data_IF_490825194575
#
_entry.id   IF_490825194575
#
_cell.length_a   1.000
_cell.length_b   1.000
_cell.length_c   1.000
_cell.angle_alpha   90.00
_cell.angle_beta   90.00
_cell.angle_gamma   90.00
#
_symmetry.space_group_name_H-M   'P 1'
#
loop_
_entity.id
_entity.type
_entity.pdbx_description
1 polymer ?
#
# COMPACT_ATOMS: atom_id res chain seq x y z
N UNK A 1 -5.25 -9.09 13.45
CA UNK A 1 -4.79 -9.54 12.28
C UNK A 1 -5.81 -8.98 11.13
N UNK A 2 -5.19 -9.03 9.63
CA UNK A 2 -6.03 -8.43 8.77
C UNK A 2 -7.10 -9.22 7.90
N UNK A 3 -8.13 -9.28 7.62
CA UNK A 3 -8.72 -10.09 6.79
C UNK A 3 -9.23 -10.00 5.48
N UNK A 4 -9.75 -8.39 5.33
CA UNK A 4 -9.86 -7.95 3.58
C UNK A 4 -8.55 -8.08 3.04
N UNK A 5 -7.64 -7.68 3.50
CA UNK A 5 -6.42 -7.60 2.61
C UNK A 5 -5.28 -8.75 2.92
N UNK A 6 -4.44 -9.53 2.01
CA UNK A 6 -3.46 -10.14 2.28
C UNK A 6 -2.69 -9.63 2.77
N UNK A 7 -1.43 -10.23 3.68
CA UNK A 7 -0.24 -9.22 3.23
C UNK A 7 0.81 -9.16 2.39
N UNK A 8 0.47 -9.25 1.55
CA UNK A 8 1.30 -9.16 0.14
C UNK A 8 0.93 -8.00 -0.56
N UNK A 9 -0.71 -7.37 -0.07
CA UNK A 9 -1.31 -6.80 -0.80
C UNK A 9 -0.38 -4.93 -1.03
N UNK A 10 -1.12 -4.48 -1.58
CA UNK A 10 -0.39 -2.92 -1.40
C UNK A 10 -1.65 -1.60 -1.21
N UNK A 11 -1.57 -1.22 0.29
CA UNK A 11 -2.35 -0.05 -0.11
C UNK A 11 -2.10 1.51 0.08
N UNK A 12 -2.73 2.06 -0.93
CA UNK A 12 -2.75 3.24 -1.59
C UNK A 12 -3.28 4.68 -0.55
N UNK A 13 -2.81 5.32 0.10
CA UNK A 13 -2.86 6.38 0.54
C UNK A 13 -3.56 7.74 -0.08
N UNK A 14 -4.05 8.50 -0.20
CA UNK A 14 -3.97 10.15 -1.17
C UNK A 14 -3.04 10.89 -0.54
N UNK A 15 -2.19 10.50 0.12
CA UNK A 15 -0.73 11.14 0.40
C UNK A 15 0.09 10.52 -0.75
N UNK A 16 -0.13 9.55 -1.47
CA UNK A 16 0.63 9.63 -2.21
C UNK A 16 1.84 7.76 -2.15
N UNK A 17 1.60 7.68 -0.75
CA UNK A 17 2.20 6.92 0.13
C UNK A 17 1.89 5.49 -0.17
N UNK A 18 2.32 4.29 -0.24
CA UNK A 18 2.38 2.86 -0.25
C UNK A 18 2.73 2.32 0.93
N UNK A 19 1.44 1.38 1.39
CA UNK A 19 1.57 0.72 3.19
C UNK A 19 1.35 -0.60 2.97
N UNK A 20 1.77 -1.42 3.48
CA UNK A 20 1.45 -2.90 3.88
C UNK A 20 0.61 -3.57 4.81
N UNK A 21 -0.15 -3.84 4.75
CA UNK A 21 -1.50 -4.45 5.57
C UNK A 21 -0.62 -4.82 6.95
N UNK A 22 -0.83 -4.58 8.49
CA UNK A 22 -0.20 -4.85 9.37
C UNK A 22 1.24 -4.22 9.68
N UNK A 23 1.93 -3.76 8.53
CA UNK A 23 3.45 -4.09 9.08
C UNK A 23 3.77 -2.09 9.37
N UNK A 24 3.05 -1.13 10.15
CA UNK A 24 3.10 -0.53 10.94
C UNK A 24 1.69 0.06 11.75
N UNK A 25 1.64 1.09 12.95
CA UNK A 25 0.44 1.04 13.02
C UNK A 25 -0.04 2.10 12.98
N UNK A 26 0.40 2.96 11.89
CA UNK A 26 -0.23 3.90 11.20
C UNK A 26 -1.76 3.85 10.72
N UNK A 27 -2.02 2.65 10.58
CA UNK A 27 -3.78 2.40 10.35
C UNK A 27 -4.45 0.95 10.82
N UNK A 28 -6.04 1.49 10.71
CA UNK A 28 -6.06 -0.16 10.91
C UNK A 28 -6.98 -0.80 9.86
N UNK A 29 -7.17 -2.16 9.26
CA UNK A 29 -8.10 -2.17 8.61
C UNK A 29 -9.54 -1.41 7.96
N UNK A 30 -10.08 -1.16 8.82
CA UNK A 30 -11.47 -0.11 9.28
C UNK A 30 -11.19 1.23 8.70
N UNK A 31 -10.14 1.86 8.68
CA UNK A 31 -9.35 2.91 8.07
C UNK A 31 -9.31 2.70 6.53
N UNK A 32 -9.19 1.76 6.10
CA UNK A 32 -8.65 1.80 4.73
C UNK A 32 -10.30 1.86 3.47
N UNK A 33 -10.32 2.80 3.40
CA UNK A 33 -11.66 2.90 2.96
C UNK A 33 -11.92 3.87 1.99
N UNK A 34 -12.47 4.18 0.67
CA UNK A 34 -12.30 5.22 -0.29
C UNK A 34 -13.05 6.08 0.17
N UNK A 35 -12.59 7.25 -0.04
CA UNK A 35 -12.20 7.97 -1.14
C UNK A 35 -10.21 8.13 -1.22
N UNK A 36 -10.29 7.77 0.47
CA UNK A 36 -8.95 8.16 0.94
C UNK A 36 -8.05 6.96 0.50
N UNK A 37 -8.34 5.95 0.90
CA UNK A 37 -7.36 4.44 0.09
C UNK A 37 -8.21 4.03 -0.87
N UNK A 38 -6.54 3.37 -1.42
CA UNK A 38 -7.25 2.50 -2.98
C UNK A 38 -5.95 1.31 -2.89
N UNK A 39 -6.36 -0.05 -3.23
CA UNK A 39 -5.15 -0.97 -2.78
C UNK A 39 -4.91 -2.18 -4.32
N UNK A 40 -4.23 -2.83 -4.20
CA UNK A 40 -3.85 -3.88 -5.32
C UNK A 40 -3.63 -4.83 -4.05
N UNK A 41 -4.61 -5.58 -4.47
CA UNK A 41 -4.50 -6.73 -3.58
C UNK A 41 -4.09 -7.66 -3.88
N UNK A 42 -3.06 -7.94 -5.05
CA UNK A 42 -2.42 -8.94 -5.96
C UNK A 42 -1.41 -8.40 -6.88
N UNK A 43 -0.46 -7.88 -6.44
CA UNK A 43 0.81 -7.02 -6.95
C UNK A 43 2.14 -7.86 -7.70
N UNK A 44 2.30 -7.24 -8.62
CA UNK A 44 3.46 -8.19 -9.03
C UNK A 44 4.68 -8.15 -7.92
N UNK A 45 5.18 -9.51 -7.67
CA UNK A 45 6.40 -9.26 -6.71
C UNK A 45 7.25 -8.03 -6.27
N UNK A 46 7.24 -7.52 -7.69
CA UNK A 46 8.48 -6.52 -7.73
C UNK A 46 8.01 -5.16 -7.62
N UNK A 47 6.48 -5.21 -7.51
CA UNK A 47 5.99 -3.77 -7.74
C UNK A 47 6.17 -2.90 -6.65
N UNK A 48 6.52 -3.45 -5.14
CA UNK A 48 6.50 -2.63 -4.47
C UNK A 48 7.72 -2.48 -4.07
N UNK A 49 8.88 -2.83 -4.39
CA UNK A 49 10.55 -2.50 -4.87
C UNK A 49 10.80 -1.30 -5.80
N UNK A 50 9.52 -0.85 -6.55
CA UNK A 50 9.91 -0.62 -7.56
C UNK A 50 8.94 0.98 -7.61
N UNK A 51 8.26 1.16 -6.58
CA UNK A 51 7.77 2.30 -6.38
C UNK A 51 8.44 3.24 -6.71
N UNK A 52 7.93 4.37 -7.59
CA UNK A 52 9.15 5.88 -7.35
C UNK A 52 8.37 6.75 -8.03
N UNK A 53 8.32 8.13 -8.46
CA UNK A 53 7.37 8.82 -9.21
C UNK A 53 7.74 8.86 -10.29
N UNK A 54 8.84 8.30 -11.36
CA UNK A 54 8.63 7.58 -12.39
C UNK A 54 7.90 6.35 -12.73
N UNK A 55 7.69 5.58 -12.18
CA UNK A 55 7.00 4.28 -12.21
C UNK A 55 6.00 3.97 -10.35
N UNK A 56 4.90 5.17 -10.71
CA UNK A 56 3.72 4.76 -9.77
C UNK A 56 3.41 3.52 -9.32
N UNK A 57 2.79 2.91 -8.11
CA UNK A 57 1.73 1.92 -8.28
C UNK A 57 0.58 2.66 -8.17
N UNK A 58 -0.41 1.97 -9.15
CA UNK A 58 -1.89 2.36 -9.18
C UNK A 58 -2.82 1.79 -8.71
N UNK A 59 -3.71 2.31 -7.71
CA UNK A 59 -4.56 1.26 -7.48
C UNK A 59 -5.85 0.76 -8.67
N UNK A 60 -6.02 -0.43 -7.92
CA UNK A 60 -7.17 -1.42 -8.89
C UNK A 60 -7.92 -1.60 -7.79
N UNK A 61 -8.40 -1.19 -6.66
CA UNK A 61 -9.27 -1.06 -6.04
C UNK A 61 -9.07 -0.21 -4.93
N UNK A 62 -10.54 -0.09 -4.45
CA UNK A 62 -10.44 1.38 -3.29
C UNK A 62 -11.02 2.19 -4.57
N UNK A 63 -10.25 3.41 -4.46
CA UNK A 63 -10.10 4.98 -5.12
C UNK A 63 -9.17 4.37 -5.70
N UNK A 64 -9.30 3.84 -7.08
CA UNK A 64 -8.71 3.85 -8.69
C UNK A 64 -8.16 4.94 -8.98
N UNK A 65 -8.11 6.07 -8.38
CA UNK A 65 -7.93 7.25 -8.99
C UNK A 65 -6.58 7.69 -8.28
N UNK A 66 -6.03 6.65 -7.25
CA UNK A 66 -4.68 7.11 -6.62
C UNK A 66 -4.04 6.39 -6.97
N UNK A 67 -2.40 6.96 -6.51
CA UNK A 67 -1.27 6.39 -7.09
C UNK A 67 -0.46 6.79 -5.96
N UNK A 68 0.62 5.46 -5.79
CA UNK A 68 1.84 6.17 -4.69
C UNK A 68 3.33 6.19 -5.23
N UNK A 69 4.07 7.11 -5.17
CA UNK A 69 4.93 7.43 -5.61
C UNK A 69 6.36 7.24 -4.28
N UNK A 70 5.96 6.71 -3.56
CA UNK A 70 6.91 6.80 -2.53
C UNK A 70 6.08 5.39 -1.37
N UNK A 71 6.83 5.00 -0.52
CA UNK A 71 6.65 3.80 0.05
C UNK A 71 6.35 4.30 1.92
N UNK A 72 5.64 4.19 2.61
CA UNK A 72 5.77 4.34 4.05
C UNK A 72 7.13 3.74 4.83
N UNK A 73 8.09 4.39 5.38
CA UNK A 73 9.03 3.68 5.89
C UNK A 73 9.04 3.03 7.16
N UNK A 74 8.03 2.94 7.75
CA UNK A 74 7.92 2.21 8.34
C UNK A 74 7.51 0.46 8.07
N UNK A 75 6.77 0.74 6.94
CA UNK A 75 6.26 -0.75 6.49
C UNK A 75 7.89 -1.06 5.31
N UNK A 76 8.88 -0.38 5.14
CA UNK A 76 9.89 -0.66 4.49
C UNK A 76 10.76 -1.48 5.35
N UNK A 77 10.66 -0.86 6.56
CA UNK A 77 11.91 -1.26 7.09
C UNK A 77 11.11 -2.65 7.77
N UNK A 78 9.77 -3.08 8.58
CA UNK A 78 9.49 -3.85 8.46
C UNK A 78 9.72 -5.21 7.18
N UNK A 79 9.59 -4.75 5.90
CA UNK A 79 10.28 -5.39 4.68
C UNK A 79 11.50 -5.97 5.26
N UNK A 80 12.40 -4.51 5.10
CA UNK A 80 14.04 -4.47 4.88
C UNK A 80 14.90 -5.85 5.87
N UNK A 81 13.85 -5.88 6.98
CA UNK A 81 14.35 -6.98 7.97
C UNK A 81 14.30 -8.46 7.77
N UNK A 82 13.59 -8.82 6.41
CA UNK A 82 13.26 -10.07 6.24
C UNK A 82 14.05 -10.62 5.69
#
# INVERSE_FOLDING_TARGET
MWRTFPGHAILIKQNGKAHVPGACDHMTEDEVLPPRWGWIIDPPPALWGDIQESNPAIATGGNTGLRAVSRCQDCMGSLGNT
#
